data_IF_582640560643
#
_entry.id   IF_582640560643
#
_cell.length_a   1.000
_cell.length_b   1.000
_cell.length_c   1.000
_cell.angle_alpha   90.00
_cell.angle_beta   90.00
_cell.angle_gamma   90.00
#
_symmetry.space_group_name_H-M   'P 1'
#
loop_
_entity.id
_entity.type
_entity.pdbx_description
1 polymer ?
#
# COMPACT_ATOMS: atom_id res chain seq x y z
N UNK A 1 -13.58 -1.79 -23.18
CA UNK A 1 -12.25 -1.94 -22.93
C UNK A 1 -11.48 -1.76 -24.21
N UNK A 2 -10.58 -1.30 -24.63
CA UNK A 2 -9.88 -1.42 -26.08
C UNK A 2 -9.37 -2.57 -25.58
N UNK A 3 -9.39 -3.22 -27.11
CA UNK A 3 -8.89 -4.87 -27.47
C UNK A 3 -7.21 -4.41 -27.60
N UNK A 4 -7.19 -3.41 -28.54
CA UNK A 4 -5.64 -3.17 -29.24
C UNK A 4 -5.64 -1.84 -28.56
N UNK A 5 -3.87 -1.18 -28.09
CA UNK A 5 -3.20 -0.11 -28.15
C UNK A 5 -3.25 0.32 -26.66
N UNK A 6 -2.82 0.95 -26.02
CA UNK A 6 -2.07 1.38 -24.86
C UNK A 6 -2.94 2.52 -24.11
N UNK A 7 -3.63 2.03 -23.10
CA UNK A 7 -4.36 2.30 -22.21
C UNK A 7 -3.76 3.87 -21.54
N UNK A 8 -3.76 5.27 -22.16
CA UNK A 8 -3.54 6.55 -21.54
C UNK A 8 -3.60 6.66 -20.36
N UNK A 9 -2.69 7.06 -19.43
CA UNK A 9 -2.63 6.60 -17.86
C UNK A 9 -2.80 8.30 -17.77
N UNK A 10 -3.76 8.90 -16.65
CA UNK A 10 -4.06 10.12 -16.05
C UNK A 10 -2.97 10.23 -15.53
N UNK A 11 -2.60 11.15 -15.80
CA UNK A 11 -1.59 12.06 -14.75
C UNK A 11 -2.24 12.24 -13.30
N UNK A 12 -1.29 12.21 -12.36
CA UNK A 12 -1.46 12.70 -11.57
C UNK A 12 -1.42 14.10 -10.96
N UNK A 13 -2.03 14.57 -10.36
CA UNK A 13 -1.44 15.93 -9.81
C UNK A 13 -0.81 16.19 -8.48
N UNK A 14 0.08 17.31 -7.94
CA UNK A 14 0.64 16.42 -7.04
C UNK A 14 -0.15 17.13 -5.65
N UNK A 15 -0.02 16.88 -4.69
CA UNK A 15 -0.76 17.61 -3.39
C UNK A 15 -0.94 19.10 -3.27
N UNK A 16 -1.71 19.32 -2.99
CA UNK A 16 -1.56 21.05 -2.88
C UNK A 16 -1.10 21.73 -1.44
N UNK A 17 -1.17 20.80 -0.67
CA UNK A 17 -0.30 21.18 0.55
C UNK A 17 1.34 20.51 1.11
N UNK A 18 1.57 19.56 0.05
CA UNK A 18 2.65 18.62 0.35
C UNK A 18 3.82 18.48 -1.00
N UNK A 19 2.87 18.92 -2.13
CA UNK A 19 3.60 18.80 -3.08
C UNK A 19 4.23 17.60 -3.70
N UNK A 20 3.48 16.56 -3.65
CA UNK A 20 3.80 15.23 -3.51
C UNK A 20 2.78 14.11 -4.19
N UNK A 21 3.56 14.03 -5.21
CA UNK A 21 2.68 12.55 -6.60
C UNK A 21 2.44 11.58 -5.12
N UNK A 22 2.86 11.39 -4.46
CA UNK A 22 2.71 10.02 -3.54
C UNK A 22 1.77 9.91 -2.51
N UNK A 23 1.28 11.54 -1.79
CA UNK A 23 0.52 11.80 -1.40
C UNK A 23 -1.01 11.95 -2.01
N UNK A 24 -0.80 12.21 -3.27
CA UNK A 24 -1.79 12.43 -3.76
C UNK A 24 -2.91 11.20 -3.92
N UNK A 25 -1.72 10.19 -4.22
CA UNK A 25 -2.05 8.33 -4.81
C UNK A 25 -2.90 8.27 -3.47
N UNK A 26 -1.90 8.75 -2.37
CA UNK A 26 -2.54 7.93 -1.41
C UNK A 26 -3.59 8.16 -0.48
N UNK A 27 -4.34 9.90 -0.89
CA UNK A 27 -5.60 10.21 -0.48
C UNK A 27 -6.62 9.65 -1.70
N UNK A 28 -6.10 9.35 -3.03
CA UNK A 28 -7.38 8.77 -4.06
C UNK A 28 -7.50 7.24 -3.16
N UNK A 29 -6.44 6.34 -3.12
CA UNK A 29 -6.84 5.37 -2.64
C UNK A 29 -7.49 5.16 -1.38
N UNK A 30 -7.94 6.58 -0.30
CA UNK A 30 -8.19 6.34 0.72
C UNK A 30 -9.61 6.59 0.61
N UNK A 31 -10.14 7.48 -1.00
CA UNK A 31 -11.19 7.86 -1.22
C UNK A 31 -12.41 7.26 -1.12
N UNK A 32 -13.55 7.13 -0.56
CA UNK A 32 -14.53 6.29 -0.80
C UNK A 32 -15.60 7.12 -1.49
N UNK A 33 -16.40 6.58 -2.65
CA UNK A 33 -16.97 6.83 -3.61
C UNK A 33 -17.09 8.63 -3.53
N UNK A 34 -15.77 8.53 -4.40
CA UNK A 34 -15.89 9.92 -4.63
C UNK A 34 -15.35 11.49 -4.07
N UNK A 35 -15.87 11.13 -2.35
CA UNK A 35 -15.49 12.25 -1.77
C UNK A 35 -14.15 12.55 -1.44
N UNK A 36 -13.44 13.36 -2.01
CA UNK A 36 -11.97 13.37 -2.01
C UNK A 36 -11.78 14.77 -1.22
N UNK A 37 -12.63 15.52 -0.36
CA UNK A 37 -12.47 16.07 0.79
C UNK A 37 -11.94 15.99 2.21
N UNK A 38 -13.23 14.77 2.25
CA UNK A 38 -13.16 13.68 3.50
C UNK A 38 -11.61 13.47 3.50
N UNK A 39 -11.61 12.31 2.29
CA UNK A 39 -10.27 11.56 2.47
C UNK A 39 -9.05 12.36 2.46
N UNK A 40 -8.88 13.69 1.81
CA UNK A 40 -7.75 14.59 2.13
C UNK A 40 -8.02 15.11 3.58
N UNK A 41 -9.09 15.22 4.23
CA UNK A 41 -9.27 15.89 6.03
C UNK A 41 -8.74 14.77 6.86
N UNK A 42 -8.95 13.26 6.19
CA UNK A 42 -8.40 12.34 7.07
C UNK A 42 -7.35 11.89 7.12
N UNK A 43 -6.30 12.60 5.95
CA UNK A 43 -4.96 11.94 6.03
C UNK A 43 -4.29 13.31 6.50
N UNK A 44 -4.71 14.27 6.03
CA UNK A 44 -4.06 15.40 7.09
C UNK A 44 -3.80 15.57 8.40
N UNK A 45 -5.13 15.53 8.64
CA UNK A 45 -5.67 15.00 10.50
C UNK A 45 -4.45 14.18 10.88
N UNK A 46 -4.53 12.83 10.33
CA UNK A 46 -3.51 11.72 10.56
C UNK A 46 -2.43 12.36 10.92
N UNK A 47 -2.01 12.80 10.02
CA UNK A 47 -0.21 13.46 9.74
C UNK A 47 -0.33 14.45 11.24
N UNK A 48 -0.97 15.43 11.16
CA UNK A 48 -0.81 15.69 12.25
C UNK A 48 -0.88 15.09 13.71
N UNK A 49 -1.54 14.11 13.98
CA UNK A 49 -1.51 13.12 15.07
C UNK A 49 -0.46 12.55 15.23
N UNK A 50 0.07 11.96 13.97
CA UNK A 50 1.81 11.79 13.95
C UNK A 50 2.39 12.52 14.63
N UNK A 51 2.71 13.66 13.89
CA UNK A 51 3.77 14.76 14.49
C UNK A 51 3.62 14.79 16.21
N UNK A 52 2.03 14.71 16.28
CA UNK A 52 2.15 15.42 18.09
C UNK A 52 2.63 13.85 18.72
N UNK A 53 2.34 12.53 18.11
CA UNK A 53 2.97 11.64 19.32
C UNK A 53 4.35 11.19 19.05
N UNK A 54 4.94 11.02 17.31
CA UNK A 54 6.39 10.95 17.13
C UNK A 54 7.15 12.14 17.28
N UNK A 55 6.69 13.28 17.28
CA UNK A 55 7.43 14.76 17.07
C UNK A 55 8.49 14.64 16.21
N UNK A 56 8.11 13.65 15.34
CA UNK A 56 9.46 13.42 13.85
C UNK A 56 7.90 14.51 12.89
N UNK A 57 8.80 14.29 11.51
CA UNK A 57 8.54 15.11 10.30
C UNK A 57 7.48 13.91 9.60
N UNK A 58 6.12 14.13 9.86
CA UNK A 58 4.77 13.04 9.51
C UNK A 58 5.58 12.81 8.27
N UNK A 59 5.96 13.86 7.47
CA UNK A 59 5.12 13.57 6.02
C UNK A 59 7.01 11.89 5.19
N UNK A 60 8.09 12.26 6.76
CA UNK A 60 9.09 11.44 6.67
C UNK A 60 8.83 10.07 7.03
N UNK A 61 7.81 10.56 7.83
CA UNK A 61 7.06 9.09 9.00
C UNK A 61 6.44 8.57 8.07
N UNK A 62 5.69 8.89 6.94
CA UNK A 62 4.85 8.26 5.81
C UNK A 62 5.27 7.48 4.83
N UNK A 63 6.74 8.57 4.17
CA UNK A 63 7.59 7.53 3.24
C UNK A 63 8.47 6.42 3.53
N UNK A 64 8.46 6.51 4.77
CA UNK A 64 9.21 5.46 5.92
C UNK A 64 8.06 3.96 5.68
N UNK A 65 7.05 4.46 6.06
CA UNK A 65 5.71 3.28 6.24
C UNK A 65 5.76 2.94 5.09
N UNK A 66 5.47 3.43 4.11
CA UNK A 66 4.89 3.06 2.65
C UNK A 66 6.37 2.08 2.35
N UNK A 67 7.50 2.64 2.39
CA UNK A 67 8.75 2.05 2.12
C UNK A 67 8.92 0.57 2.86
N UNK A 68 8.73 0.43 4.09
CA UNK A 68 8.81 -0.54 4.75
C UNK A 68 7.28 -1.43 4.34
N UNK A 69 6.74 -1.41 3.92
CA UNK A 69 5.35 -2.02 3.45
C UNK A 69 5.28 -2.42 1.89
N UNK A 70 6.50 -2.15 1.44
CA UNK A 70 6.55 -2.14 0.31
C UNK A 70 7.16 -4.29 -0.59
N UNK A 71 6.27 -4.59 -1.22
CA UNK A 71 6.74 -6.09 -1.53
C UNK A 71 7.68 -6.45 -2.37
N UNK A 72 8.49 -6.80 -2.39
CA UNK A 72 9.54 -7.47 -3.41
C UNK A 72 8.90 -8.44 -4.51
N UNK A 73 8.13 -9.58 -3.87
CA UNK A 73 7.56 -11.14 -4.65
C UNK A 73 6.21 -10.58 -4.27
N UNK A 74 5.75 -11.56 -5.30
CA UNK A 74 3.95 -11.68 -5.07
C UNK A 74 4.40 -13.37 -5.42
N UNK A 75 2.27 -13.80 -4.96
CA UNK A 75 2.28 -14.90 -5.62
C UNK A 75 1.32 -15.00 -6.67
N UNK A 76 1.22 -15.83 -7.83
CA UNK A 76 0.69 -15.69 -9.03
C UNK A 76 -0.11 -17.03 -9.11
N UNK A 77 -1.34 -17.35 -9.46
CA UNK A 77 -1.61 -18.64 -9.42
C UNK A 77 -1.30 -18.62 -10.90
N UNK A 78 -0.92 -20.09 -11.44
CA UNK A 78 -0.98 -19.97 -13.26
C UNK A 78 -1.40 -21.50 -13.12
N UNK A 79 -2.17 -21.73 -14.34
CA UNK A 79 -2.51 -23.10 -14.49
C UNK A 79 -1.87 -23.96 -15.49
N UNK A 80 -1.09 -24.78 -15.88
CA UNK A 80 -0.45 -25.83 -16.24
C UNK A 80 -0.51 -27.43 -16.03
N UNK A 81 -1.38 -27.66 -17.05
CA UNK A 81 -1.69 -29.49 -17.34
C UNK A 81 -2.95 -29.25 -16.68
N UNK A 82 -4.03 -28.58 -16.33
CA UNK A 82 -5.08 -29.05 -15.65
C UNK A 82 -4.95 -28.67 -13.89
N UNK A 83 -3.63 -28.36 -13.68
CA UNK A 83 -3.43 -28.40 -12.43
C UNK A 83 -3.00 -26.74 -11.75
N UNK A 84 -3.32 -26.60 -10.69
CA UNK A 84 -3.23 -24.48 -10.23
C UNK A 84 -2.34 -24.75 -9.88
N UNK A 85 -0.69 -23.60 -10.10
CA UNK A 85 0.29 -23.48 -9.30
C UNK A 85 0.33 -22.05 -8.58
N UNK A 86 1.21 -21.89 -7.58
CA UNK A 86 1.33 -20.97 -7.06
C UNK A 86 2.83 -20.52 -7.31
N UNK A 87 2.71 -19.63 -8.00
CA UNK A 87 3.85 -18.61 -9.02
C UNK A 87 4.46 -17.71 -8.49
N UNK A 88 6.11 -17.84 -7.81
CA UNK A 88 6.37 -16.64 -7.40
C UNK A 88 7.07 -15.67 -8.51
N UNK A 89 6.38 -14.36 -8.50
CA UNK A 89 6.75 -13.18 -9.27
C UNK A 89 7.34 -12.24 -8.77
N UNK A 90 8.39 -11.37 -9.18
CA UNK A 90 8.73 -10.07 -8.69
C UNK A 90 7.62 -9.08 -9.25
N UNK A 91 7.56 -8.00 -8.28
CA UNK A 91 6.14 -7.24 -8.00
C UNK A 91 7.02 -5.80 -8.94
N UNK A 92 6.39 -5.40 -10.16
CA UNK A 92 6.76 -4.56 -10.57
C UNK A 92 6.78 -3.31 -9.62
N UNK A 93 8.08 -1.96 -9.77
CA UNK A 93 7.53 -0.58 -8.87
C UNK A 93 6.53 -0.25 -9.02
N UNK A 94 5.57 -0.01 -10.00
CA UNK A 94 4.71 0.71 -9.61
C UNK A 94 3.20 0.02 -9.04
N UNK A 95 3.27 -1.21 -9.21
CA UNK A 95 2.52 -2.02 -8.61
C UNK A 95 3.32 -2.60 -6.53
N UNK A 96 4.15 -2.19 -6.26
CA UNK A 96 4.43 -2.47 -4.86
C UNK A 96 4.46 -1.29 -4.28
N UNK A 97 3.93 0.01 -4.45
CA UNK A 97 3.66 1.10 -4.39
C UNK A 97 2.21 0.98 -4.19
N UNK A 98 1.70 0.78 -5.10
CA UNK A 98 0.34 0.39 -5.11
C UNK A 98 -0.41 -0.83 -3.95
N UNK A 99 0.02 -1.79 -3.83
CA UNK A 99 0.01 -2.53 -2.48
C UNK A 99 0.43 -1.99 -1.51
N UNK A 100 1.05 -1.77 -1.46
CA UNK A 100 1.71 -0.78 0.39
C UNK A 100 0.96 0.20 0.50
N UNK A 101 0.44 1.14 -0.57
CA UNK A 101 -0.60 2.01 0.10
C UNK A 101 -1.97 1.30 0.34
N UNK A 102 -2.53 -0.10 -0.63
CA UNK A 102 -3.51 -0.41 -0.13
C UNK A 102 -3.89 -1.30 1.48
N UNK A 103 -2.61 -2.02 1.23
CA UNK A 103 -2.48 -2.79 2.76
C UNK A 103 -2.14 -1.80 3.94
N UNK A 104 -1.95 -0.89 4.07
CA UNK A 104 -1.64 0.01 5.13
C UNK A 104 -3.24 0.50 5.45
N UNK A 105 -3.69 1.06 4.43
CA UNK A 105 -5.21 1.38 4.15
C UNK A 105 -6.34 0.16 4.85
N UNK A 106 -6.08 -0.78 4.59
CA UNK A 106 -7.47 -1.70 4.67
C UNK A 106 -6.62 -2.45 6.46
N UNK A 107 -5.19 -2.00 6.56
CA UNK A 107 -5.02 -2.50 8.00
C UNK A 107 -5.16 -1.70 9.01
N UNK A 108 -5.19 0.06 8.46
CA UNK A 108 -6.13 1.30 9.30
C UNK A 108 -7.33 0.77 9.56
N UNK A 109 -8.29 0.59 8.40
CA UNK A 109 -9.69 0.11 8.78
C UNK A 109 -10.08 -0.92 9.97
N UNK A 110 -9.12 -2.22 9.46
CA UNK A 110 -9.41 -3.34 10.76
C UNK A 110 -9.16 -2.76 12.00
N UNK A 111 -8.19 -1.92 12.52
CA UNK A 111 -7.96 -0.97 14.10
C UNK A 111 -9.06 -0.94 14.46
N UNK A 112 -8.73 -0.86 16.27
CA UNK A 112 -10.23 -0.68 17.21
C UNK A 112 -10.02 0.84 17.72
N UNK A 113 -9.59 1.34 16.85
CA UNK A 113 -9.31 2.81 17.38
C UNK A 113 -11.24 3.77 16.91
N UNK A 114 -11.04 4.75 17.54
CA UNK A 114 -12.55 5.15 17.18
C UNK A 114 -12.65 5.90 15.57
N UNK A 115 -11.68 6.85 15.63
CA UNK A 115 -11.65 7.41 14.30
C UNK A 115 -10.47 6.86 12.97
N UNK A 116 -11.06 7.23 11.89
CA UNK A 116 -9.98 6.60 10.91
C UNK A 116 -8.99 7.16 10.47
N UNK A 117 -8.80 8.86 11.08
CA UNK A 117 -7.68 9.82 11.32
C UNK A 117 -6.69 8.87 12.23
N UNK A 118 -7.35 8.30 13.81
CA UNK A 118 -6.22 7.83 14.50
C UNK A 118 -6.17 6.37 13.90
N UNK A 119 -6.62 5.56 13.56
CA UNK A 119 -6.47 4.39 13.31
C UNK A 119 -5.62 4.32 12.05
N UNK A 120 -5.39 5.63 11.09
CA UNK A 120 -4.74 5.56 9.93
C UNK A 120 -3.12 6.24 10.56
N UNK A 121 -3.03 6.71 11.80
CA UNK A 121 -2.10 7.82 12.42
C UNK A 121 -1.08 6.60 12.64
N UNK A 122 -2.22 5.51 13.76
CA UNK A 122 -1.74 4.57 14.43
C UNK A 122 -0.71 3.57 13.62
N UNK A 123 -1.37 3.19 12.35
CA UNK A 123 -0.74 1.85 11.66
C UNK A 123 0.38 2.73 10.56
N UNK A 124 0.29 3.95 10.07
CA UNK A 124 1.61 4.41 9.90
C UNK A 124 2.19 4.74 10.84
N UNK A 125 2.83 4.65 12.21
CA UNK A 125 3.64 5.30 12.79
C UNK A 125 4.09 3.77 13.24
N UNK A 126 3.15 2.72 13.67
CA UNK A 126 3.64 1.20 13.62
C UNK A 126 4.69 0.46 12.18
N UNK A 127 3.84 0.85 11.36
CA UNK A 127 4.63 0.47 10.09
C UNK A 127 5.77 1.33 9.76
N UNK A 128 6.19 2.46 10.24
CA UNK A 128 7.29 3.32 10.37
C UNK A 128 8.43 2.57 10.67
N UNK A 129 7.84 1.62 12.11
CA UNK A 129 8.77 1.09 13.18
C UNK A 129 8.72 -0.41 12.59
N UNK A 130 8.57 -0.88 11.77
CA UNK A 130 8.37 -2.34 10.84
C UNK A 130 7.27 -2.76 11.61
N UNK A 131 6.58 -3.11 12.43
CA UNK A 131 4.88 -3.25 13.29
C UNK A 131 3.82 -3.17 12.12
N UNK A 132 2.48 -3.55 12.95
CA UNK A 132 1.53 -3.66 12.66
C UNK A 132 1.28 -4.88 11.51
N UNK A 133 -0.09 -4.65 11.06
CA UNK A 133 -0.90 -5.80 10.45
C UNK A 133 -0.29 -5.87 8.65
N UNK A 134 0.14 -4.67 7.99
CA UNK A 134 0.36 -3.94 6.94
C UNK A 134 1.66 -4.67 6.67
N UNK A 135 2.39 -4.38 7.94
CA UNK A 135 4.02 -5.15 8.16
C UNK A 135 3.34 -6.95 7.80
N UNK A 136 2.70 -7.17 8.61
CA UNK A 136 2.65 -8.89 8.76
C UNK A 136 2.32 -9.28 7.22
N UNK A 137 1.14 -8.71 6.90
CA UNK A 137 0.71 -8.86 5.37
C UNK A 137 2.05 -8.74 4.26
N UNK A 138 2.59 -8.17 4.37
CA UNK A 138 4.18 -8.12 3.40
C UNK A 138 4.67 -9.17 3.90
N UNK A 139 5.26 -9.36 5.27
CA UNK A 139 6.11 -11.14 5.35
C UNK A 139 5.29 -12.16 4.81
N UNK A 140 4.06 -11.96 5.40
CA UNK A 140 3.12 -13.48 5.18
C UNK A 140 3.15 -13.53 3.48
N UNK A 141 3.04 -12.60 2.61
CA UNK A 141 3.39 -12.32 1.15
C UNK A 141 4.70 -13.32 0.83
N UNK A 142 5.64 -12.68 1.21
CA UNK A 142 6.84 -13.15 1.36
C UNK A 142 7.10 -14.10 1.69
N UNK A 143 6.84 -15.11 2.53
CA UNK A 143 6.72 -16.53 3.08
C UNK A 143 6.16 -17.29 2.43
N UNK A 144 4.99 -17.06 1.19
CA UNK A 144 4.20 -17.60 0.71
C UNK A 144 5.14 -17.73 -0.46
N UNK A 145 5.54 -17.14 -1.03
CA UNK A 145 6.21 -16.77 -2.58
C UNK A 145 7.86 -17.59 -2.16
N UNK A 146 8.35 -17.53 -1.28
CA UNK A 146 9.38 -18.45 -0.51
C UNK A 146 8.68 -20.17 0.00
N UNK A 147 8.12 -20.32 0.19
CA UNK A 147 7.40 -21.95 0.47
C UNK A 147 7.35 -22.35 -0.94
N UNK A 148 6.66 -21.46 -1.97
CA UNK A 148 6.43 -21.69 -3.58
C UNK A 148 7.95 -21.60 -4.08
N UNK A 149 8.52 -21.43 -3.98
CA UNK A 149 9.82 -20.96 -4.67
C UNK A 149 10.52 -22.30 -5.95
N UNK A 150 9.90 -23.68 -5.44
CA UNK A 150 10.33 -24.46 -6.62
C UNK A 150 9.43 -24.58 -8.10
N UNK A 151 8.35 -23.60 -7.71
CA UNK A 151 7.67 -23.78 -8.90
C UNK A 151 7.81 -22.57 -9.22
N UNK A 152 8.81 -21.44 -9.50
CA UNK A 152 9.82 -20.46 -10.22
C UNK A 152 9.99 -20.66 -11.70
N UNK A 153 10.20 -21.82 -11.86
CA UNK A 153 10.63 -22.28 -13.35
C UNK A 153 9.15 -22.43 -14.35
N UNK A 154 7.93 -22.00 -13.62
CA UNK A 154 6.64 -22.33 -14.36
C UNK A 154 6.36 -20.00 -14.40
N UNK A 155 7.28 -19.64 -14.26
CA UNK A 155 7.37 -18.37 -14.17
C UNK A 155 7.73 -17.83 -16.13
N UNK A 156 6.44 -16.89 -16.71
CA UNK A 156 6.84 -16.59 -18.16
C UNK A 156 6.85 -14.75 -17.71
#
# INVERSE_FOLDING_TARGET
MPRKGEVRKREILPDPKYGDKVVARFVNTIMNRGKKSVAESIFYRSLDIVTAKTKEDSLGVFKRAIENTRPTVEVRSRRVGGATYQVPVEVRPQRRLSLSMRWLIDSARERAEKSMEEKLAAELIDAANNRGTAIKKKEDTHRMAEANRAFAHYRW
#
